data_IF_508338855187
#
_entry.id   IF_508338855187
#
_cell.length_a   1.000
_cell.length_b   1.000
_cell.length_c   1.000
_cell.angle_alpha   90.00
_cell.angle_beta   90.00
_cell.angle_gamma   90.00
#
_symmetry.space_group_name_H-M   'P 1'
#
loop_
_entity.id
_entity.type
_entity.pdbx_description
1 polymer ?
#
# COMPACT_ATOMS: atom_id res chain seq x y z
N UNK A 1 10.48 -5.43 6.61
CA UNK A 1 9.41 -4.63 5.86
C UNK A 1 8.71 -4.59 5.02
N UNK A 2 7.89 -4.58 4.52
CA UNK A 2 7.44 -4.39 3.41
C UNK A 2 5.72 -3.88 2.93
N UNK A 3 4.99 -3.65 2.79
CA UNK A 3 4.04 -2.93 1.67
C UNK A 3 3.33 -2.81 0.53
N UNK A 4 2.23 -1.94 0.42
CA UNK A 4 1.57 -1.72 -0.65
C UNK A 4 0.54 -0.47 -0.97
N UNK A 5 0.40 0.26 -1.75
CA UNK A 5 -0.84 1.52 -1.77
C UNK A 5 -1.92 0.88 -2.41
N UNK A 6 -2.60 2.05 -1.89
CA UNK A 6 -3.94 1.88 -1.66
C UNK A 6 -4.61 1.20 -3.25
N UNK A 7 -3.90 1.98 -4.39
CA UNK A 7 -3.97 2.13 -5.68
C UNK A 7 -3.03 2.02 -6.34
N UNK A 8 -2.56 0.68 -6.52
CA UNK A 8 -1.56 -0.40 -7.19
C UNK A 8 -1.52 -0.14 -8.79
N UNK A 9 -2.65 -0.73 -9.46
CA UNK A 9 -3.18 -0.97 -10.50
C UNK A 9 -3.24 0.50 -11.49
N UNK A 10 -3.67 1.41 -11.27
CA UNK A 10 -4.42 2.70 -11.32
C UNK A 10 -3.08 3.22 -12.67
N UNK A 11 -2.01 3.19 -12.38
CA UNK A 11 -0.85 3.43 -13.11
C UNK A 11 -1.03 2.64 -14.25
N UNK A 12 -0.56 1.49 -13.94
CA UNK A 12 -1.02 0.56 -15.65
C UNK A 12 -2.14 0.90 -16.30
N UNK A 13 -3.07 1.20 -15.40
CA UNK A 13 -4.66 1.11 -16.21
C UNK A 13 -4.67 2.43 -17.00
N UNK A 14 -3.82 3.73 -16.98
CA UNK A 14 -3.08 4.65 -17.46
C UNK A 14 -2.67 4.18 -19.00
N UNK A 15 -1.81 3.10 -18.96
CA UNK A 15 -1.05 2.76 -19.88
C UNK A 15 -1.89 2.44 -20.94
N UNK A 16 -2.80 1.07 -20.40
CA UNK A 16 -3.89 0.30 -21.09
C UNK A 16 -4.84 0.74 -21.95
N UNK A 17 -5.35 2.09 -21.11
CA UNK A 17 -6.92 2.82 -21.06
C UNK A 17 -6.58 3.88 -21.81
N UNK A 18 -5.67 4.39 -21.81
CA UNK A 18 -5.64 5.68 -22.23
C UNK A 18 -4.57 6.08 -23.06
N UNK A 19 -4.84 6.02 -24.27
CA UNK A 19 -4.29 6.48 -25.67
C UNK A 19 -4.26 7.79 -25.99
N UNK A 20 -4.52 9.01 -25.31
CA UNK A 20 -4.54 10.10 -25.30
C UNK A 20 -3.93 11.17 -24.31
N UNK A 21 -3.21 12.09 -24.72
CA UNK A 21 -2.85 13.06 -23.93
C UNK A 21 -3.73 14.35 -23.25
N UNK A 22 -5.16 13.49 -23.93
CA UNK A 22 -6.11 14.93 -22.99
C UNK A 22 -6.43 14.21 -21.61
N UNK A 23 -6.23 13.41 -21.35
CA UNK A 23 -6.42 13.15 -19.93
C UNK A 23 -5.74 13.38 -18.68
N UNK A 24 -4.73 14.45 -19.01
CA UNK A 24 -3.78 15.11 -18.44
C UNK A 24 -4.53 16.54 -18.43
N UNK A 25 -5.42 16.66 -19.20
CA UNK A 25 -5.81 18.08 -19.40
C UNK A 25 -7.28 18.16 -18.29
N UNK A 26 -8.17 16.86 -17.97
CA UNK A 26 -9.15 17.10 -17.22
C UNK A 26 -8.68 15.74 -16.01
N UNK A 27 -8.57 16.67 -14.64
CA UNK A 27 -8.79 15.48 -13.68
C UNK A 27 -9.89 14.77 -13.20
N UNK A 28 -10.82 15.40 -13.79
CA UNK A 28 -12.08 14.10 -13.43
C UNK A 28 -12.62 13.29 -14.20
N UNK A 29 -11.80 13.07 -15.69
CA UNK A 29 -11.74 12.27 -16.70
C UNK A 29 -11.73 10.79 -16.19
N UNK A 30 -13.12 10.12 -16.49
CA UNK A 30 -12.38 8.31 -15.96
C UNK A 30 -12.31 8.03 -17.37
N UNK A 31 -11.43 6.67 -17.08
CA UNK A 31 -10.86 5.89 -18.66
C UNK A 31 -11.66 4.75 -19.01
N UNK A 32 -13.11 4.61 -18.30
CA UNK A 32 -14.03 3.72 -18.79
C UNK A 32 -15.59 4.82 -18.79
N UNK A 33 -16.20 4.32 -19.54
CA UNK A 33 -17.27 5.34 -19.96
C UNK A 33 -18.72 4.57 -20.20
N UNK A 34 -17.94 3.23 -20.81
CA UNK A 34 -18.84 2.77 -21.26
C UNK A 34 -18.91 0.87 -20.65
N UNK A 35 -19.94 0.20 -20.24
CA UNK A 35 -19.92 -1.24 -19.91
C UNK A 35 -19.30 -2.10 -20.69
N UNK A 36 -19.30 -1.67 -22.22
CA UNK A 36 -18.06 -2.61 -23.26
C UNK A 36 -16.92 -1.72 -22.96
N UNK A 37 -16.30 -0.63 -22.59
CA UNK A 37 -15.09 -0.32 -22.47
C UNK A 37 -14.55 -0.59 -21.09
N UNK A 38 -15.06 -1.37 -20.16
CA UNK A 38 -14.90 -2.14 -19.12
C UNK A 38 -14.33 -3.16 -19.19
N UNK A 39 -15.46 -4.13 -20.01
CA UNK A 39 -15.19 -5.59 -20.06
C UNK A 39 -13.45 -5.62 -20.97
N UNK A 40 -13.50 -4.40 -21.87
CA UNK A 40 -12.26 -4.70 -22.88
C UNK A 40 -10.74 -4.63 -22.02
N UNK A 41 -11.36 -3.74 -21.10
CA UNK A 41 -10.41 -3.50 -20.48
C UNK A 41 -10.06 -4.83 -19.53
N UNK A 42 -11.09 -5.26 -18.95
CA UNK A 42 -10.89 -5.79 -18.13
C UNK A 42 -10.39 -7.35 -18.80
N UNK A 43 -10.34 -7.74 -20.23
CA UNK A 43 -9.66 -8.87 -20.90
C UNK A 43 -8.14 -8.34 -20.69
N UNK A 44 -7.75 -7.30 -21.19
CA UNK A 44 -6.46 -6.93 -21.26
C UNK A 44 -5.65 -7.28 -19.62
N UNK A 45 -6.61 -6.45 -18.89
CA UNK A 45 -5.78 -6.72 -17.13
C UNK A 45 -5.93 -7.94 -16.99
N UNK A 46 -6.50 -9.15 -17.53
CA UNK A 46 -6.24 -10.63 -17.35
C UNK A 46 -5.67 -11.40 -18.13
N UNK A 47 -4.64 -10.50 -19.06
CA UNK A 47 -3.82 -11.03 -20.28
C UNK A 47 -4.53 -12.04 -21.21
N UNK A 48 -5.74 -11.81 -21.33
CA UNK A 48 -7.01 -12.62 -21.99
C UNK A 48 -7.19 -12.23 -23.47
N UNK A 49 -6.84 -10.90 -24.02
CA UNK A 49 -7.09 -9.77 -25.11
C UNK A 49 -6.69 -10.49 -26.32
N UNK A 50 -5.68 -11.38 -26.01
CA UNK A 50 -4.97 -11.90 -27.39
C UNK A 50 -5.23 -13.53 -27.11
N UNK A 51 -6.01 -14.02 -26.33
CA UNK A 51 -6.42 -15.76 -26.48
C UNK A 51 -7.23 -15.83 -27.94
N UNK A 52 -6.69 -17.42 -28.37
CA UNK A 52 -7.33 -17.38 -29.37
C UNK A 52 -8.78 -18.21 -29.41
N UNK A 53 -9.38 -18.48 -28.29
CA UNK A 53 -10.85 -18.84 -27.86
C UNK A 53 -11.60 -18.23 -26.45
N UNK A 54 -11.55 -16.78 -26.97
CA UNK A 54 -12.17 -15.72 -26.51
C UNK A 54 -13.27 -16.25 -25.68
N UNK A 55 -13.99 -17.61 -26.22
CA UNK A 55 -15.59 -18.11 -25.80
C UNK A 55 -14.91 -18.30 -24.41
N UNK A 56 -14.21 -19.37 -24.05
CA UNK A 56 -13.83 -20.08 -23.04
C UNK A 56 -13.15 -18.91 -21.88
N UNK A 57 -12.44 -18.05 -22.32
CA UNK A 57 -12.02 -16.90 -21.25
C UNK A 57 -12.88 -15.91 -21.07
N UNK A 58 -14.35 -15.83 -21.38
CA UNK A 58 -15.40 -14.93 -21.12
C UNK A 58 -16.57 -15.54 -19.56
N UNK A 59 -15.65 -16.79 -18.68
CA UNK A 59 -16.17 -17.11 -18.00
C UNK A 59 -15.04 -16.85 -17.08
N UNK A 60 -13.96 -17.03 -16.72
CA UNK A 60 -12.76 -16.19 -16.56
C UNK A 60 -12.99 -14.61 -16.21
N UNK A 61 -13.59 -14.16 -17.07
CA UNK A 61 -13.24 -12.25 -17.37
C UNK A 61 -14.82 -12.01 -16.20
N UNK A 62 -16.19 -12.90 -16.49
CA UNK A 62 -17.36 -12.72 -15.37
C UNK A 62 -17.43 -13.27 -13.98
N UNK A 63 -16.73 -14.21 -13.80
CA UNK A 63 -16.52 -14.58 -12.52
C UNK A 63 -15.56 -13.42 -11.83
N UNK A 64 -14.70 -12.95 -12.30
CA UNK A 64 -13.92 -12.36 -11.92
C UNK A 64 -14.54 -10.80 -11.43
N UNK A 65 -15.38 -10.29 -12.71
CA UNK A 65 -16.29 -9.27 -12.31
C UNK A 65 -17.21 -9.52 -11.16
N UNK A 66 -17.96 -10.51 -11.18
CA UNK A 66 -18.48 -10.79 -10.01
C UNK A 66 -18.29 -10.90 -8.66
N UNK A 67 -16.69 -11.57 -8.25
CA UNK A 67 -15.74 -11.09 -7.76
C UNK A 67 -15.71 -9.91 -6.79
N UNK A 68 -15.56 -8.99 -7.94
CA UNK A 68 -15.08 -7.34 -7.56
C UNK A 68 -16.40 -6.47 -7.29
N UNK A 69 -17.82 -7.12 -7.65
CA UNK A 69 -18.75 -6.21 -7.81
C UNK A 69 -19.39 -6.23 -6.50
N UNK A 70 -19.45 -4.84 -6.28
CA UNK A 70 -20.41 -4.40 -5.57
C UNK A 70 -21.82 -4.78 -5.66
N UNK A 71 -22.82 -5.65 -5.33
CA UNK A 71 -24.45 -5.54 -5.44
C UNK A 71 -25.10 -4.56 -4.98
N UNK A 72 -24.53 -3.71 -3.58
CA UNK A 72 -25.16 -3.38 -3.28
C UNK A 72 -25.27 -1.35 -3.56
N UNK A 73 -23.93 -1.45 -4.59
CA UNK A 73 -23.79 0.11 -6.03
C UNK A 73 -24.73 -0.25 -7.22
N UNK A 74 -25.11 0.91 -7.97
CA UNK A 74 -25.18 0.87 -9.29
C UNK A 74 -24.02 0.84 -10.11
N UNK A 75 -24.08 -0.20 -11.04
CA UNK A 75 -23.04 -0.07 -12.45
C UNK A 75 -22.57 1.39 -12.92
N UNK A 76 -21.37 2.12 -13.15
CA UNK A 76 -21.63 3.16 -13.72
C UNK A 76 -20.40 3.49 -13.85
N UNK A 77 -19.66 4.77 -14.59
CA UNK A 77 -18.19 4.78 -15.01
C UNK A 77 -17.25 4.71 -13.36
N UNK A 78 -17.71 5.06 -12.37
CA UNK A 78 -16.41 5.08 -11.25
C UNK A 78 -16.66 3.97 -11.03
N UNK A 79 -18.21 3.32 -10.55
CA UNK A 79 -17.86 1.87 -10.47
C UNK A 79 -16.78 0.80 -11.16
N UNK A 80 -16.95 1.23 -12.73
CA UNK A 80 -16.25 0.29 -13.13
C UNK A 80 -14.78 0.15 -13.29
N UNK A 81 -14.62 1.75 -13.27
CA UNK A 81 -13.15 2.46 -13.37
C UNK A 81 -12.22 1.56 -11.72
N UNK A 82 -13.37 1.88 -10.70
CA UNK A 82 -12.62 1.73 -9.07
C UNK A 82 -12.43 -0.10 -9.09
N UNK A 83 -13.36 -1.24 -10.17
CA UNK A 83 -13.48 -2.42 -10.05
C UNK A 83 -12.29 -3.18 -10.80
N UNK A 84 -11.70 -2.25 -11.68
CA UNK A 84 -10.74 -2.52 -12.81
C UNK A 84 -9.29 -1.75 -12.02
N UNK A 85 -9.56 -0.94 -11.54
CA UNK A 85 -8.44 -1.10 -10.74
C UNK A 85 -8.16 -1.66 -9.22
N UNK A 86 -8.83 -1.68 -8.67
CA UNK A 86 -8.73 -3.12 -7.95
C UNK A 86 -8.79 -4.37 -8.23
N UNK A 87 -9.07 -4.63 -9.13
CA UNK A 87 -8.85 -5.89 -9.81
C UNK A 87 -7.15 -6.05 -10.01
N UNK A 88 -6.77 -5.21 -10.87
CA UNK A 88 -5.17 -4.48 -11.37
C UNK A 88 -4.41 -4.60 -10.40
N UNK A 89 -4.42 -3.78 -9.32
CA UNK A 89 -3.72 -3.62 -8.04
C UNK A 89 -3.58 -5.64 -7.20
N UNK A 90 -4.78 -5.90 -7.21
CA UNK A 90 -4.75 -7.00 -6.17
C UNK A 90 -4.38 -8.53 -7.19
N UNK A 91 -4.01 -8.75 -8.54
CA UNK A 91 -3.71 -9.41 -9.17
C UNK A 91 -2.22 -9.21 -9.48
N UNK A 92 -1.60 -7.96 -9.51
CA UNK A 92 -0.51 -7.98 -9.49
C UNK A 92 0.58 -7.57 -8.58
N UNK A 93 0.02 -6.79 -7.17
CA UNK A 93 0.59 -5.91 -6.50
C UNK A 93 0.17 -6.79 -5.07
N UNK A 94 -1.26 -6.43 -4.82
CA UNK A 94 -1.41 -6.73 -3.06
C UNK A 94 -1.38 -7.97 -3.28
N UNK A 95 -1.90 -9.07 -3.53
CA UNK A 95 -2.37 -10.48 -3.05
C UNK A 95 -0.77 -11.06 -3.57
N UNK A 96 0.17 -11.10 -4.34
CA UNK A 96 1.81 -11.19 -4.20
C UNK A 96 2.64 -11.01 -2.86
N UNK A 97 2.40 -9.89 -2.89
CA UNK A 97 2.88 -9.13 -1.58
C UNK A 97 2.77 -9.66 -0.31
N UNK A 98 1.21 -9.73 0.11
CA UNK A 98 0.64 -10.56 1.01
C UNK A 98 0.99 -11.94 1.15
N UNK A 99 0.98 -12.52 -0.14
CA UNK A 99 1.16 -13.90 0.07
C UNK A 99 2.70 -14.43 0.38
N UNK A 100 3.58 -13.35 -0.04
CA UNK A 100 5.19 -13.12 0.26
C UNK A 100 4.82 -12.98 1.61
N UNK A 101 4.42 -12.21 2.48
CA UNK A 101 4.47 -11.75 3.80
C UNK A 101 3.98 -13.18 4.58
N UNK A 102 2.91 -13.65 4.12
CA UNK A 102 2.40 -14.92 4.43
C UNK A 102 3.55 -16.00 4.62
N UNK A 103 4.00 -15.93 3.61
CA UNK A 103 5.04 -17.43 3.31
C UNK A 103 6.40 -16.86 4.62
N UNK A 104 6.61 -15.74 4.47
CA UNK A 104 8.05 -15.28 5.40
C UNK A 104 7.47 -15.61 6.79
N UNK A 105 6.02 -15.43 7.58
CA UNK A 105 5.94 -15.79 8.69
C UNK A 105 5.64 -17.21 9.23
N UNK A 106 5.15 -18.16 7.95
CA UNK A 106 5.13 -19.43 7.85
C UNK A 106 5.98 -20.22 7.85
N UNK A 107 7.47 -19.55 7.25
CA UNK A 107 8.95 -20.44 7.73
C UNK A 107 9.23 -19.80 8.71
N UNK A 108 8.59 -18.34 9.71
CA UNK A 108 9.04 -18.90 11.04
C UNK A 108 8.72 -19.22 12.16
N UNK A 109 7.56 -20.59 11.73
CA UNK A 109 6.72 -21.21 12.65
C UNK A 109 7.55 -22.04 13.91
N UNK A 110 7.87 -22.38 15.02
CA UNK A 110 9.38 -22.71 15.76
C UNK A 110 8.26 -24.67 15.59
N UNK A 111 9.81 -25.33 15.09
CA UNK A 111 10.04 -26.29 15.41
C UNK A 111 8.62 -27.38 16.59
N UNK A 112 8.03 -27.99 16.06
CA UNK A 112 6.66 -28.17 17.41
C UNK A 112 7.55 -29.35 18.61
N UNK A 113 8.53 -29.50 17.97
CA UNK A 113 9.77 -30.07 18.78
C UNK A 113 10.61 -29.74 19.52
N UNK A 114 11.05 -28.16 19.16
CA UNK A 114 11.93 -27.33 19.89
C UNK A 114 11.16 -25.67 19.95
N UNK A 115 9.98 -25.60 20.59
CA UNK A 115 9.42 -24.72 20.53
C UNK A 115 10.32 -23.21 21.15
N UNK A 116 11.38 -23.78 21.33
CA UNK A 116 12.94 -22.62 22.52
C UNK A 116 13.77 -21.73 21.56
N UNK A 117 13.64 -23.37 20.11
CA UNK A 117 14.81 -22.22 19.17
C UNK A 117 13.44 -21.55 18.61
N UNK A 118 13.44 -19.98 18.64
CA UNK A 118 13.28 -19.31 18.05
C UNK A 118 13.74 -19.68 16.68
N UNK A 119 13.33 -19.44 15.49
CA UNK A 119 13.53 -19.35 14.16
C UNK A 119 14.67 -18.17 14.14
N UNK A 120 15.75 -18.18 13.30
CA UNK A 120 16.42 -17.01 12.96
C UNK A 120 15.57 -16.01 12.57
N UNK A 121 14.93 -16.24 11.85
CA UNK A 121 13.97 -15.36 11.23
C UNK A 121 13.29 -14.13 11.54
N UNK A 122 13.87 -12.70 11.43
CA UNK A 122 13.31 -11.65 11.66
C UNK A 122 11.76 -11.58 11.45
N UNK A 123 11.56 -10.50 12.86
CA UNK A 123 9.51 -10.07 12.52
C UNK A 123 9.10 -9.50 11.01
N UNK A 124 8.21 -9.61 10.66
CA UNK A 124 7.40 -9.34 9.26
C UNK A 124 6.72 -7.89 9.91
N UNK A 125 6.97 -7.25 9.10
CA UNK A 125 5.76 -5.87 9.47
C UNK A 125 5.52 -5.73 8.14
N UNK A 126 3.98 -5.22 7.46
CA UNK A 126 3.07 -5.34 6.52
C UNK A 126 2.50 -3.33 6.85
N UNK A 127 2.77 -2.59 5.50
CA UNK A 127 2.19 -1.18 5.44
C UNK A 127 1.41 -1.68 4.28
N UNK A 128 -0.06 -0.63 4.49
CA UNK A 128 -0.78 0.00 3.00
C UNK A 128 -0.46 1.68 3.47
N UNK A 129 0.05 1.75 2.08
CA UNK A 129 -0.18 3.35 1.96
C UNK A 129 -1.00 4.29 1.45
N UNK A 130 -2.16 4.94 1.86
CA UNK A 130 -3.05 4.98 1.64
C UNK A 130 -3.32 6.84 1.05
N UNK A 131 -2.25 7.13 1.45
CA UNK A 131 -2.51 8.62 1.22
C UNK A 131 -1.93 9.07 -0.40
N UNK A 132 -2.99 10.34 -0.78
CA UNK A 132 -2.76 10.57 -2.04
C UNK A 132 -2.25 12.09 -1.89
N UNK A 133 -1.09 12.15 -2.86
CA UNK A 133 -0.41 13.95 -2.46
C UNK A 133 -1.41 14.87 -3.24
N UNK A 134 -2.01 15.70 -2.27
CA UNK A 134 -2.97 17.01 -2.67
C UNK A 134 -2.23 17.48 -4.42
N UNK A 135 -1.66 18.05 -4.01
CA UNK A 135 -0.94 18.88 -5.33
C UNK A 135 -0.76 17.88 -7.16
N UNK A 136 -0.81 16.82 -6.41
CA UNK A 136 -0.57 15.46 -7.68
C UNK A 136 -1.23 15.59 -8.84
N UNK A 137 -0.67 16.21 -9.83
CA UNK A 137 -1.31 16.67 -11.23
C UNK A 137 -2.21 15.43 -11.77
N UNK A 138 -1.77 14.19 -11.69
CA UNK A 138 -2.68 12.89 -12.00
C UNK A 138 -3.91 13.17 -11.64
N UNK A 139 -5.21 12.40 -12.51
CA UNK A 139 -6.76 12.24 -12.56
C UNK A 139 -6.77 11.73 -10.95
N UNK A 140 -8.21 12.16 -10.13
CA UNK A 140 -8.34 12.36 -9.29
C UNK A 140 -9.12 10.71 -8.71
N UNK A 141 -9.18 9.80 -9.47
CA UNK A 141 -9.66 8.42 -9.41
C UNK A 141 -8.19 7.90 -9.56
N UNK A 142 -6.79 7.99 -9.91
CA UNK A 142 -6.09 7.34 -9.98
C UNK A 142 -5.45 6.74 -8.25
N UNK A 143 -5.84 7.53 -7.38
CA UNK A 143 -6.15 7.35 -5.89
C UNK A 143 -4.63 7.46 -5.54
N UNK A 144 -3.80 6.77 -4.81
CA UNK A 144 -2.49 6.41 -4.11
C UNK A 144 -2.16 5.60 -4.86
N UNK A 145 -1.62 6.16 -6.10
CA UNK A 145 -0.54 5.11 -6.86
C UNK A 145 0.32 3.96 -6.95
N UNK A 146 1.11 3.15 -7.76
CA UNK A 146 2.14 2.55 -7.82
C UNK A 146 2.90 3.70 -7.65
N UNK A 147 4.00 3.65 -6.31
CA UNK A 147 5.31 4.58 -6.51
C UNK A 147 5.42 5.78 -5.91
N UNK A 148 4.21 6.18 -5.28
CA UNK A 148 3.89 7.59 -5.03
C UNK A 148 4.19 8.25 -3.11
N UNK A 149 4.44 6.42 -2.87
CA UNK A 149 4.95 6.41 -1.66
C UNK A 149 6.78 6.59 -1.04
N UNK A 150 7.22 6.29 -2.07
CA UNK A 150 8.53 6.59 -2.49
C UNK A 150 9.38 7.47 -2.47
N UNK A 151 8.48 9.08 -2.52
CA UNK A 151 8.72 10.63 -2.51
C UNK A 151 8.67 10.65 -1.15
N UNK A 152 7.63 10.19 0.01
CA UNK A 152 7.87 10.08 1.69
C UNK A 152 9.33 9.34 2.24
N UNK A 153 8.99 8.08 1.56
CA UNK A 153 10.46 7.26 2.21
C UNK A 153 11.46 8.27 1.98
N UNK A 154 11.90 8.78 1.09
CA UNK A 154 13.20 9.25 0.61
C UNK A 154 13.09 11.00 1.32
N UNK A 155 11.96 11.57 1.48
CA UNK A 155 11.80 12.69 2.41
C UNK A 155 11.33 14.34 1.07
N UNK A 156 11.57 13.91 -0.24
CA UNK A 156 11.05 14.49 -0.96
C UNK A 156 10.08 15.92 -0.48
N UNK A 157 9.15 15.57 0.39
CA UNK A 157 8.81 17.07 0.40
C UNK A 157 9.05 18.22 1.24
N UNK A 158 10.66 17.50 1.85
CA UNK A 158 11.27 18.78 2.10
C UNK A 158 12.65 19.22 0.99
N UNK A 159 12.30 18.68 -0.28
CA UNK A 159 13.40 19.30 -1.30
C UNK A 159 12.79 20.59 -2.35
N UNK A 160 12.99 21.45 -1.94
CA UNK A 160 12.89 22.82 -2.74
C UNK A 160 13.26 22.61 -4.37
N UNK A 161 13.88 21.86 -4.73
CA UNK A 161 14.27 21.39 -5.78
C UNK A 161 13.28 20.63 -6.64
N UNK A 162 12.19 19.87 -6.05
CA UNK A 162 11.61 18.70 -6.64
C UNK A 162 10.22 19.75 -6.39
N UNK A 163 9.79 20.41 -5.47
CA UNK A 163 8.74 21.29 -5.04
C UNK A 163 8.61 22.18 -6.53
N UNK A 164 10.17 22.89 -6.79
CA UNK A 164 10.00 23.62 -8.33
C UNK A 164 9.62 23.32 -8.97
N UNK A 165 10.25 21.65 -9.70
CA UNK A 165 10.19 21.11 -10.96
C UNK A 165 8.72 19.98 -10.85
N UNK A 166 8.19 19.62 -10.05
CA UNK A 166 7.03 18.82 -10.63
C UNK A 166 5.92 19.36 -9.69
N UNK A 167 5.66 18.87 -7.81
CA UNK A 167 4.75 19.27 -7.48
C UNK A 167 5.09 19.63 -5.67
N UNK A 168 4.28 20.09 -5.02
CA UNK A 168 4.13 20.40 -3.53
C UNK A 168 3.92 19.52 -2.45
N UNK A 169 4.39 19.87 -1.70
CA UNK A 169 3.92 18.83 -0.20
C UNK A 169 3.16 19.61 0.67
N UNK A 170 2.11 19.49 1.61
CA UNK A 170 1.74 20.36 2.39
C UNK A 170 2.55 19.88 4.03
N UNK A 171 2.23 20.21 4.98
CA UNK A 171 2.32 20.47 6.35
C UNK A 171 2.66 19.05 6.49
N UNK A 172 1.08 18.60 6.32
CA UNK A 172 0.94 16.96 7.35
C UNK A 172 1.52 15.55 5.79
N UNK A 173 1.64 15.99 4.78
CA UNK A 173 2.27 15.39 4.05
C UNK A 173 3.90 15.52 4.02
N UNK A 174 4.83 16.46 4.87
CA UNK A 174 5.48 16.35 5.86
C UNK A 174 5.63 16.02 6.72
N UNK A 175 4.86 15.87 7.83
CA UNK A 175 4.68 15.13 9.12
C UNK A 175 4.57 14.00 8.86
N UNK A 176 3.76 12.96 7.35
CA UNK A 176 3.93 11.89 7.00
C UNK A 176 4.88 11.18 6.86
N UNK A 177 6.07 12.10 6.27
CA UNK A 177 7.19 11.98 5.45
C UNK A 177 8.32 11.20 6.57
N UNK A 178 8.12 12.21 7.41
CA UNK A 178 8.80 11.86 8.53
C UNK A 178 8.41 10.83 9.69
N UNK A 179 7.19 10.99 9.63
CA UNK A 179 7.09 9.43 10.49
C UNK A 179 7.45 7.91 9.55
N UNK A 180 7.07 8.45 8.36
CA UNK A 180 8.04 7.08 7.54
C UNK A 180 9.40 7.07 7.76
N UNK A 181 9.91 7.90 7.13
CA UNK A 181 11.33 8.34 7.63
C UNK A 181 11.71 7.45 9.11
N UNK A 182 11.13 8.09 9.57
CA UNK A 182 11.46 7.20 11.29
C UNK A 182 11.35 5.90 11.65
N UNK A 183 10.25 5.09 10.58
CA UNK A 183 10.42 3.25 10.84
C UNK A 183 11.42 3.13 10.03
N UNK A 184 11.61 2.97 8.73
CA UNK A 184 12.44 3.21 7.60
C UNK A 184 13.70 2.75 8.11
N UNK A 185 13.87 3.87 8.79
CA UNK A 185 15.58 4.38 9.46
C UNK A 185 15.75 3.35 11.25
N UNK A 186 14.40 3.30 11.46
CA UNK A 186 14.48 2.13 12.90
C UNK A 186 14.79 1.17 12.62
N UNK A 187 14.22 0.37 11.35
CA UNK A 187 13.99 -1.03 10.89
C UNK A 187 15.11 -1.72 10.48
N UNK A 188 15.99 -0.07 9.31
CA UNK A 188 17.29 -0.61 9.29
C UNK A 188 18.32 -0.58 9.72
N UNK A 189 18.43 0.19 11.10
CA UNK A 189 19.41 -0.05 12.39
C UNK A 189 19.14 -1.26 12.93
N UNK A 190 17.89 -1.55 13.21
CA UNK A 190 17.31 -2.44 14.48
C UNK A 190 16.53 -4.19 13.99
N UNK A 191 16.21 -3.67 13.08
CA UNK A 191 15.44 -4.53 12.39
C UNK A 191 13.72 -4.65 13.13
N UNK A 192 13.18 -3.54 13.88
CA UNK A 192 11.88 -3.24 14.44
C UNK A 192 11.78 -1.72 14.15
N UNK A 193 10.91 -1.07 13.25
CA UNK A 193 10.34 0.23 13.07
C UNK A 193 9.97 1.06 14.34
N UNK A 194 9.22 0.43 15.45
CA UNK A 194 9.22 1.09 16.59
C UNK A 194 10.50 1.27 17.63
N UNK A 195 11.60 0.68 17.52
CA UNK A 195 12.65 1.13 18.45
C UNK A 195 13.80 2.62 17.48
N UNK A 196 13.36 2.99 18.62
CA UNK A 196 14.49 4.29 18.72
C UNK A 196 16.04 3.91 18.50
N UNK A 197 17.01 4.72 18.44
CA UNK A 197 17.99 4.54 18.13
C UNK A 197 19.01 4.94 19.93
N UNK A 198 18.11 5.57 20.90
CA UNK A 198 18.13 5.84 22.00
C UNK A 198 17.72 4.51 22.94
N UNK A 199 17.40 3.68 22.13
CA UNK A 199 16.48 2.11 22.64
C UNK A 199 15.57 2.35 23.57
N UNK A 200 14.55 3.66 23.35
CA UNK A 200 13.29 3.80 23.43
C UNK A 200 12.45 3.94 22.65
N UNK A 201 11.38 3.15 22.52
CA UNK A 201 9.50 3.11 21.68
C UNK A 201 9.44 4.43 20.70
N UNK A 202 8.74 4.18 20.08
CA UNK A 202 7.92 5.17 19.47
C UNK A 202 6.64 6.04 19.87
N UNK A 203 6.14 4.63 21.18
CA UNK A 203 4.90 5.25 21.90
C UNK A 203 5.11 5.50 23.11
N UNK A 204 6.64 5.31 23.71
CA UNK A 204 7.01 5.66 25.31
C UNK A 204 6.32 6.67 25.67
N UNK A 205 5.80 7.98 25.39
CA UNK A 205 5.12 8.80 25.84
C UNK A 205 3.89 8.95 25.47
N UNK A 206 3.17 8.60 25.14
CA UNK A 206 1.62 8.63 24.87
C UNK A 206 0.90 7.55 26.13
N UNK A 207 1.85 6.78 26.44
CA UNK A 207 1.48 6.69 27.90
C UNK A 207 1.76 6.88 29.21
N UNK A 208 2.57 8.11 29.28
CA UNK A 208 2.81 8.79 30.44
C UNK A 208 1.78 9.95 30.27
N UNK A 209 1.65 10.66 29.32
CA UNK A 209 0.49 11.68 28.90
C UNK A 209 -0.74 11.31 29.30
N UNK A 210 -1.31 9.93 29.33
CA UNK A 210 -2.63 9.61 30.12
C UNK A 210 -2.26 8.99 31.38
N UNK A 211 -0.96 9.24 32.15
CA UNK A 211 -0.55 9.21 33.63
C UNK A 211 -0.45 10.89 34.34
N UNK A 212 -0.31 11.88 33.86
CA UNK A 212 -0.03 13.28 34.43
C UNK A 212 -1.20 14.20 34.05
N UNK A 213 -1.90 13.99 35.34
CA UNK A 213 -3.17 15.00 35.37
C UNK A 213 -2.48 16.70 34.77
N UNK A 214 -3.40 17.46 34.38
CA UNK A 214 -3.34 18.80 34.04
C UNK A 214 -2.23 19.69 35.11
N UNK A 215 -1.39 20.20 34.49
CA UNK A 215 -1.12 21.66 35.19
C UNK A 215 -1.00 22.75 34.09
N UNK A 216 -0.99 23.79 34.15
CA UNK A 216 -0.92 24.83 32.80
C UNK A 216 0.20 25.21 32.96
N UNK A 217 1.38 25.03 32.58
CA UNK A 217 2.81 26.35 32.30
C UNK A 217 2.76 26.99 31.37
N UNK A 218 3.47 28.36 31.87
CA UNK A 218 3.22 29.52 30.90
C UNK A 218 4.52 29.48 30.32
N UNK A 219 4.38 30.18 28.97
CA UNK A 219 5.41 30.41 27.98
C UNK A 219 6.04 32.07 28.60
N UNK A 220 7.12 31.60 28.61
CA UNK A 220 8.07 32.68 28.63
C UNK A 220 9.58 32.74 27.67
N UNK A 221 9.60 33.47 26.59
CA UNK A 221 10.27 33.45 25.78
C UNK A 221 12.18 33.62 26.53
N UNK A 222 13.00 33.29 25.43
CA UNK A 222 14.09 33.32 25.24
C UNK A 222 14.87 33.10 24.04
N UNK A 223 15.40 34.30 23.70
CA UNK A 223 15.81 34.67 22.78
C UNK A 223 17.78 33.97 23.01
N UNK A 224 18.49 33.63 22.04
CA UNK A 224 19.67 33.90 21.55
C UNK A 224 20.44 32.66 22.80
N UNK A 225 21.52 31.99 22.15
CA UNK A 225 22.93 31.62 22.04
C UNK A 225 23.09 30.26 21.15
N UNK A 226 24.24 30.74 20.36
CA UNK A 226 25.20 29.83 20.09
C UNK A 226 25.66 28.57 19.59
N UNK A 227 25.58 28.37 18.83
CA UNK A 227 26.39 27.27 17.57
C UNK A 227 27.01 26.07 17.74
N UNK A 228 27.41 25.61 19.21
CA UNK A 228 28.62 24.38 19.04
C UNK A 228 27.45 23.08 18.92
N UNK A 229 28.09 22.47 17.94
CA UNK A 229 27.12 20.78 17.44
C UNK A 229 27.67 19.71 18.52
N UNK A 230 26.73 19.45 19.64
CA UNK A 230 27.24 18.17 19.87
C UNK A 230 25.78 16.96 19.50
N UNK A 231 27.31 15.96 19.18
CA UNK A 231 26.22 14.75 18.79
C UNK A 231 25.36 13.99 19.25
N UNK A 232 25.27 14.80 20.50
CA UNK A 232 24.04 14.12 20.74
C UNK A 232 22.83 15.15 21.15
N UNK A 233 22.24 15.49 20.07
CA UNK A 233 21.10 16.39 19.52
C UNK A 233 20.34 15.86 18.45
N UNK A 234 19.93 14.45 18.70
CA UNK A 234 18.79 13.83 17.60
C UNK A 234 17.97 15.15 17.51
N UNK A 235 17.97 15.97 16.31
CA UNK A 235 16.85 16.53 15.93
C UNK A 235 16.05 16.27 15.00
N UNK A 236 14.99 15.12 15.95
CA UNK A 236 13.64 15.02 15.23
C UNK A 236 12.72 16.08 15.24
N UNK A 237 12.83 17.21 14.93
CA UNK A 237 12.47 18.43 15.29
C UNK A 237 10.75 17.59 15.40
N UNK A 238 9.78 18.37 16.53
CA UNK A 238 8.68 17.70 16.85
C UNK A 238 7.92 16.46 17.04
N UNK A 239 7.15 16.25 18.05
CA UNK A 239 7.16 15.34 19.09
C UNK A 239 5.73 14.80 17.77
N UNK A 240 6.70 13.99 16.84
CA UNK A 240 6.08 12.68 15.75
C UNK A 240 5.02 11.88 16.93
N UNK A 241 3.70 11.97 16.48
CA UNK A 241 2.44 11.44 17.13
C UNK A 241 2.70 10.21 16.09
N UNK A 242 3.55 8.83 16.39
CA UNK A 242 4.05 7.50 16.29
C UNK A 242 3.08 6.73 16.66
N UNK A 243 2.48 5.37 16.17
CA UNK A 243 1.82 4.50 16.48
C UNK A 243 2.85 3.46 16.21
N UNK A 244 2.87 2.08 17.49
CA UNK A 244 3.41 0.88 17.67
C UNK A 244 2.58 -0.08 16.16
N UNK A 245 3.50 0.08 15.29
CA UNK A 245 3.97 -0.74 14.00
C UNK A 245 3.87 -2.07 14.46
N UNK A 246 2.65 -2.77 14.80
CA UNK A 246 2.39 -4.36 14.88
C UNK A 246 2.63 -5.25 14.19
N UNK A 247 3.58 -6.16 15.04
CA UNK A 247 4.35 -7.62 14.08
C UNK A 247 3.01 -8.25 13.11
N UNK A 248 3.18 -8.56 11.54
CA UNK A 248 2.48 -9.00 11.11
C UNK A 248 2.94 -10.74 11.22
N UNK A 249 1.50 -11.35 11.44
CA UNK A 249 1.70 -13.11 12.33
C UNK A 249 0.32 -13.48 11.24
N UNK A 250 0.58 -14.86 11.38
CA UNK A 250 -0.66 -15.55 10.83
C UNK A 250 -1.88 -15.68 11.37
N UNK A 251 -1.78 -14.76 12.91
CA UNK A 251 -3.13 -15.33 13.47
C UNK A 251 -4.27 -13.51 13.54
N UNK A 252 -3.74 -12.60 13.25
CA UNK A 252 -4.05 -11.35 13.27
C UNK A 252 -4.08 -10.79 11.84
N UNK A 253 -2.90 -11.15 11.24
CA UNK A 253 -2.44 -10.19 10.25
C UNK A 253 -2.26 -8.83 10.02
N UNK A 254 -2.01 -8.14 11.16
CA UNK A 254 -2.13 -6.80 10.96
C UNK A 254 -1.36 -5.79 10.30
N UNK A 255 -1.43 -5.18 10.15
CA UNK A 255 -0.51 -3.99 9.08
C UNK A 255 -0.90 -2.75 9.15
N UNK A 256 -0.14 -2.18 8.94
CA UNK A 256 -0.24 -0.46 9.73
C UNK A 256 -0.72 0.15 8.19
N UNK A 257 -1.74 1.45 8.39
CA UNK A 257 -2.17 1.89 6.99
C UNK A 257 -1.23 3.70 7.56
N UNK A 258 -0.85 3.75 6.54
CA UNK A 258 0.18 5.01 6.60
C UNK A 258 -1.25 6.22 5.85
N UNK A 259 -0.93 7.21 6.79
CA UNK A 259 -2.33 8.47 5.99
C UNK A 259 -1.78 9.68 6.87
N UNK A 260 -2.30 10.93 6.27
CA UNK A 260 -1.90 12.16 7.01
C UNK A 260 -2.52 12.30 8.18
N UNK A 261 -3.52 11.68 8.30
CA UNK A 261 -4.47 12.31 9.44
C UNK A 261 -3.85 11.91 10.77
N UNK A 262 -3.84 10.43 10.97
CA UNK A 262 -3.52 9.31 11.71
C UNK A 262 -3.21 8.08 11.26
N UNK A 263 -2.28 7.67 11.95
CA UNK A 263 -1.49 6.38 11.58
C UNK A 263 -2.64 5.27 11.76
N UNK A 264 -3.16 4.35 11.04
CA UNK A 264 -4.33 3.20 11.37
C UNK A 264 -3.83 1.94 11.23
N UNK A 265 -4.56 0.93 11.78
CA UNK A 265 -4.69 -0.67 11.65
C UNK A 265 -5.22 -0.86 11.10
N UNK A 266 -4.90 -2.22 10.29
CA UNK A 266 -6.01 -2.89 9.56
C UNK A 266 -5.28 -4.80 9.70
N UNK A 267 -6.43 -5.17 9.89
CA UNK A 267 -6.20 -6.63 10.08
C UNK A 267 -6.77 -7.36 8.87
N UNK A 268 -6.38 -8.58 8.44
CA UNK A 268 -6.59 -9.58 7.39
C UNK A 268 -6.97 -8.63 5.94
N UNK A 269 -5.68 -7.84 5.42
CA UNK A 269 -5.80 -7.42 4.07
C UNK A 269 -6.25 -8.29 2.94
N UNK A 270 -7.22 -7.61 2.17
CA UNK A 270 -7.67 -8.38 1.05
C UNK A 270 -8.05 -9.98 1.20
N UNK A 271 -8.48 -10.54 2.46
CA UNK A 271 -8.69 -11.93 2.38
C UNK A 271 -9.18 -12.54 1.85
N UNK A 272 -10.76 -12.19 0.97
CA UNK A 272 -11.81 -12.74 0.18
C UNK A 272 -10.89 -12.53 -1.24
N UNK A 273 -10.41 -11.35 -1.94
CA UNK A 273 -9.91 -11.33 -3.31
C UNK A 273 -8.72 -12.11 -3.32
N UNK A 274 -7.84 -12.19 -2.43
CA UNK A 274 -6.12 -12.75 -2.88
C UNK A 274 -6.97 -14.36 -2.59
N UNK A 275 -7.71 -14.71 -1.85
CA UNK A 275 -8.04 -16.02 -2.04
C UNK A 275 -8.80 -16.63 -3.31
N UNK A 276 -9.27 -15.55 -4.05
CA UNK A 276 -9.77 -15.87 -5.55
C UNK A 276 -8.29 -15.83 -6.19
N UNK A 277 -7.64 -15.54 -6.08
CA UNK A 277 -6.36 -15.12 -7.16
C UNK A 277 -5.49 -16.36 -7.06
N UNK A 278 -5.31 -16.42 -5.71
CA UNK A 278 -4.60 -17.64 -5.24
C UNK A 278 -5.06 -19.21 -5.84
N UNK A 279 -6.51 -19.34 -5.15
CA UNK A 279 -7.04 -20.75 -5.11
C UNK A 279 -7.59 -20.87 -6.54
N UNK A 280 -8.68 -19.95 -6.32
CA UNK A 280 -9.87 -20.18 -7.92
C UNK A 280 -9.72 -19.72 -8.99
N UNK A 281 -8.69 -18.91 -9.60
CA UNK A 281 -8.38 -18.50 -10.73
C UNK A 281 -7.41 -18.92 -11.67
N UNK A 282 -6.42 -19.54 -11.14
CA UNK A 282 -5.54 -20.47 -11.56
C UNK A 282 -6.17 -21.96 -12.09
N UNK A 283 -6.91 -22.30 -10.92
CA UNK A 283 -7.75 -23.52 -11.40
C UNK A 283 -8.99 -23.23 -12.85
N UNK A 284 -9.40 -21.80 -12.55
CA UNK A 284 -10.45 -21.64 -13.39
C UNK A 284 -9.62 -21.73 -14.88
N UNK A 285 -8.49 -20.80 -14.89
CA UNK A 285 -7.71 -20.79 -16.00
C UNK A 285 -7.25 -21.90 -17.02
N UNK A 286 -6.56 -22.90 -15.75
CA UNK A 286 -6.29 -24.21 -16.57
C UNK A 286 -7.52 -25.41 -16.88
N UNK A 287 -8.56 -25.02 -16.44
CA UNK A 287 -9.87 -25.92 -17.12
C UNK A 287 -10.50 -25.35 -18.30
N UNK A 288 -9.69 -23.86 -18.82
CA UNK A 288 -10.14 -23.37 -19.68
C UNK A 288 -9.48 -24.03 -20.59
N UNK A 289 -8.03 -23.52 -20.77
CA UNK A 289 -6.56 -23.77 -20.89
C UNK A 289 -6.73 -24.75 -21.84
N UNK A 290 -7.50 -26.56 -20.89
CA UNK A 290 -7.54 -27.70 -21.16
C UNK A 290 -8.79 -27.65 -22.49
N UNK A 291 -9.46 -26.83 -22.13
CA UNK A 291 -10.79 -27.02 -23.05
C UNK A 291 -10.33 -26.20 -24.39
N UNK A 292 -9.24 -25.35 -24.35
CA UNK A 292 -9.25 -24.60 -25.27
C UNK A 292 -8.23 -25.95 -26.44
N UNK A 293 -7.54 -26.75 -25.49
CA UNK A 293 -6.69 -27.79 -26.40
C UNK A 293 -5.52 -27.24 -26.69
N UNK A 294 -4.84 -26.56 -25.67
CA UNK A 294 -3.56 -25.66 -25.20
C UNK A 294 -3.07 -26.88 -24.41
N UNK A 295 -2.38 -28.62 -25.02
CA UNK A 295 -1.39 -28.84 -24.19
C UNK A 295 -0.52 -28.53 -24.14
N UNK A 296 0.15 -27.65 -23.10
CA UNK A 296 1.55 -27.61 -23.14
C UNK A 296 2.33 -28.95 -23.37
N UNK A 297 3.71 -29.00 -24.49
CA UNK A 297 4.12 -30.04 -24.69
C UNK A 297 4.71 -30.35 -23.33
N UNK A 298 4.73 -31.68 -22.90
CA UNK A 298 5.39 -32.24 -21.91
C UNK A 298 6.99 -32.54 -21.93
N UNK A 299 8.13 -31.63 -21.70
CA UNK A 299 9.31 -31.68 -21.29
C UNK A 299 9.64 -31.86 -19.87
#
# INVERSE_FOLDING_TARGET
MMGVNANEGSYFLLYTLVSNDSFFENRESLPVATREDYFKALYKVLDLDNDRRPDLMEALVTITDFEYRNFSEPLNPHTWTRMLEAISSDRSFKCPAIDFAQALVNQNRPAHWKPALRSITRPTYFYEFVHRTESLPWPKWAGTMHGYEIEYVFGMPYSPVFAENYYRFTDAERELSDKMMTYWTNFARTGDPNLLPNGKFVNSDEEKSRKVGREPQSWESSVGADLTLDASSTCLPHHLRMRRWQEFDNETEVFLILDTDNLRTGAHPRSRQCLFWRRWFPILLQHAERLSGSCLPMK
#
